data_IF_051578031762
#
_entry.id   IF_051578031762
#
_cell.length_a   1.000
_cell.length_b   1.000
_cell.length_c   1.000
_cell.angle_alpha   90.00
_cell.angle_beta   90.00
_cell.angle_gamma   90.00
#
_symmetry.space_group_name_H-M   'P 1'
#
loop_
_entity.id
_entity.type
_entity.pdbx_description
1 polymer ?
#
# COMPACT_ATOMS: atom_id res chain seq x y z
N UNK A 1 -3.13 16.49 9.27
CA UNK A 1 -2.40 17.18 10.07
C UNK A 1 -0.99 16.76 9.59
N UNK A 2 -0.73 18.16 9.14
CA UNK A 2 0.69 18.64 9.11
C UNK A 2 2.05 18.37 10.03
N UNK A 3 2.83 17.29 9.66
CA UNK A 3 4.06 16.92 10.43
C UNK A 3 4.80 18.45 10.84
N UNK A 4 5.74 18.59 12.22
CA UNK A 4 6.39 19.27 12.78
C UNK A 4 7.58 19.12 11.27
N UNK A 5 8.67 20.19 11.26
CA UNK A 5 9.82 20.63 10.32
C UNK A 5 10.75 19.79 10.81
N UNK A 6 10.66 19.58 12.30
CA UNK A 6 12.30 18.50 12.82
C UNK A 6 11.71 17.21 12.63
N UNK A 7 10.34 16.83 12.54
CA UNK A 7 9.79 15.03 12.47
C UNK A 7 9.84 15.13 10.89
N UNK A 8 10.03 15.97 9.49
CA UNK A 8 10.06 15.60 8.47
C UNK A 8 11.01 15.51 8.19
N UNK A 9 11.99 16.67 8.82
CA UNK A 9 13.92 16.42 8.64
C UNK A 9 13.91 14.79 9.17
N UNK A 10 13.70 14.59 9.88
CA UNK A 10 14.33 13.15 10.61
C UNK A 10 13.60 12.33 9.46
N UNK A 11 12.08 12.54 8.81
CA UNK A 11 11.71 11.07 8.15
C UNK A 11 12.82 11.61 6.72
N UNK A 12 12.74 12.46 6.02
CA UNK A 12 13.30 12.32 4.94
C UNK A 12 14.73 11.99 5.24
N UNK A 13 15.58 12.23 6.12
CA UNK A 13 17.30 11.49 6.12
C UNK A 13 16.67 10.31 6.65
N UNK A 14 16.02 9.66 7.09
CA UNK A 14 15.48 8.35 7.39
C UNK A 14 15.39 7.45 5.96
N UNK A 15 14.10 7.79 5.12
CA UNK A 15 13.98 7.76 3.50
C UNK A 15 15.37 7.99 2.78
N UNK A 16 15.99 8.81 2.94
CA UNK A 16 16.80 8.77 2.32
C UNK A 16 18.39 7.96 2.40
N UNK A 17 18.55 7.50 3.63
CA UNK A 17 19.58 6.08 4.08
C UNK A 17 18.64 4.65 3.52
N UNK A 18 17.66 4.60 3.89
CA UNK A 18 16.93 3.18 2.93
C UNK A 18 16.97 3.50 1.71
N UNK A 19 17.21 4.20 1.20
CA UNK A 19 16.73 4.77 -0.64
C UNK A 19 18.38 4.09 -1.14
N UNK A 20 18.88 5.13 -0.38
CA UNK A 20 20.75 5.08 -0.67
C UNK A 20 21.43 3.62 -1.01
N UNK A 21 20.58 2.63 0.54
CA UNK A 21 20.86 1.18 0.37
C UNK A 21 20.49 0.64 -0.86
N UNK A 22 19.16 0.94 -1.26
CA UNK A 22 18.06 0.02 -2.04
C UNK A 22 18.83 0.70 -3.40
N UNK A 23 18.86 1.87 -3.55
CA UNK A 23 19.50 1.94 -5.27
C UNK A 23 20.87 1.60 -5.50
N UNK A 24 21.87 1.46 -4.76
CA UNK A 24 23.29 0.51 -4.76
C UNK A 24 24.09 1.48 -5.95
N UNK A 25 23.83 2.65 -5.94
CA UNK A 25 24.17 4.27 -6.53
C UNK A 25 23.61 4.33 -7.89
N UNK A 26 22.66 3.60 -7.90
CA UNK A 26 21.63 4.19 -9.35
C UNK A 26 20.79 5.11 -8.93
N UNK A 27 20.78 6.00 -9.89
CA UNK A 27 20.03 7.41 -9.40
C UNK A 27 18.68 7.61 -9.45
N UNK A 28 17.78 6.31 -9.83
CA UNK A 28 16.63 6.87 -9.59
C UNK A 28 16.06 5.02 -9.88
N UNK A 29 14.61 5.10 -9.24
CA UNK A 29 13.64 3.70 -9.34
C UNK A 29 13.30 3.81 -10.87
N UNK A 30 13.47 2.68 -11.32
CA UNK A 30 12.70 1.85 -12.68
C UNK A 30 11.88 1.85 -12.85
N UNK A 31 10.86 1.00 -12.05
CA UNK A 31 9.91 0.69 -11.70
C UNK A 31 8.37 0.38 -10.81
N UNK A 32 7.73 0.85 -10.84
CA UNK A 32 6.97 1.32 -9.35
C UNK A 32 5.39 0.51 -9.89
N UNK A 33 5.29 -1.03 -9.64
CA UNK A 33 4.06 -1.29 -9.60
C UNK A 33 3.21 -1.47 -8.33
N UNK A 34 1.91 -1.25 -8.46
CA UNK A 34 1.15 -0.78 -6.97
C UNK A 34 0.27 -2.06 -6.78
N UNK A 35 0.22 -2.70 -5.55
CA UNK A 35 -0.76 -3.59 -5.32
C UNK A 35 -1.23 -3.31 -3.77
N UNK A 36 -2.70 -3.88 -4.07
CA UNK A 36 -3.77 -3.77 -3.19
C UNK A 36 -3.80 -5.06 -2.29
N UNK A 37 -3.15 -5.58 -1.40
CA UNK A 37 -3.32 -6.57 -0.05
C UNK A 37 -4.20 -6.25 0.43
N UNK A 38 -4.99 -7.61 0.96
CA UNK A 38 -6.10 -7.63 1.99
C UNK A 38 -5.73 -7.54 3.29
N UNK A 39 -4.48 -7.72 3.50
CA UNK A 39 -4.14 -7.81 4.83
C UNK A 39 -3.05 -6.84 5.06
N UNK A 40 -2.43 -6.11 6.23
CA UNK A 40 -1.62 -5.26 6.44
C UNK A 40 0.01 -5.69 6.34
N UNK A 41 0.86 -4.95 5.76
CA UNK A 41 2.13 -4.92 5.56
C UNK A 41 2.94 -4.32 6.06
N UNK A 42 4.04 -4.40 5.86
CA UNK A 42 5.30 -3.66 6.72
C UNK A 42 5.65 -2.57 5.30
N UNK A 43 5.78 -0.98 5.27
CA UNK A 43 6.76 -0.43 4.56
C UNK A 43 8.06 -0.56 4.96
N UNK A 44 8.96 -0.56 3.80
CA UNK A 44 10.19 -0.73 3.81
C UNK A 44 11.14 0.35 4.01
N UNK A 45 10.00 1.79 3.67
CA UNK A 45 10.59 3.12 4.18
C UNK A 45 10.46 3.87 5.71
N UNK A 46 9.28 4.08 5.64
CA UNK A 46 8.98 3.83 7.21
C UNK A 46 9.56 2.89 8.72
N UNK A 47 9.36 1.71 8.00
CA UNK A 47 8.78 0.57 8.71
C UNK A 47 7.74 0.40 9.68
N UNK A 48 6.81 0.95 9.52
CA UNK A 48 5.51 0.81 9.86
C UNK A 48 4.50 -0.13 9.21
N UNK A 49 3.41 -0.75 9.76
CA UNK A 49 2.51 -1.43 9.31
C UNK A 49 1.46 -0.56 8.20
N UNK A 50 1.21 -0.92 7.39
CA UNK A 50 0.38 -0.10 6.46
C UNK A 50 -1.07 -1.20 5.89
N UNK A 51 -1.97 -1.18 6.52
CA UNK A 51 -2.96 -1.81 6.17
C UNK A 51 -3.21 -1.78 4.48
N UNK A 52 -3.14 -1.00 4.22
CA UNK A 52 -3.69 -0.50 2.46
C UNK A 52 -2.27 0.57 1.48
N UNK A 53 -2.47 0.44 0.56
CA UNK A 53 -1.82 0.69 -0.45
C UNK A 53 -0.38 0.84 -0.74
N UNK A 54 -0.47 -0.09 -0.85
CA UNK A 54 2.03 -0.59 -1.15
C UNK A 54 2.40 -0.44 -2.57
N UNK A 55 3.19 0.23 -2.75
CA UNK A 55 3.92 0.16 -4.06
C UNK A 55 5.09 -1.02 -3.67
N UNK A 56 5.15 -2.11 -5.52
CA UNK A 56 6.25 -2.59 -5.15
C UNK A 56 7.60 -1.69 -6.20
N UNK A 57 7.98 -0.65 -5.66
CA UNK A 57 9.54 -0.22 -6.40
C UNK A 57 10.39 -0.99 -6.75
N UNK A 58 11.31 -1.08 -8.03
CA UNK A 58 12.09 -1.82 -8.56
C UNK A 58 13.44 -1.04 -8.79
N UNK A 59 14.36 -0.94 -8.58
CA UNK A 59 15.97 -1.07 -8.96
C UNK A 59 16.43 -0.94 -10.17
N UNK A 60 17.05 -0.22 -11.04
CA UNK A 60 17.58 -0.89 -12.10
C UNK A 60 18.40 -2.65 -12.03
N UNK A 61 19.44 -2.69 -10.81
CA UNK A 61 19.50 -3.90 -10.53
C UNK A 61 18.96 -5.34 -10.23
N UNK A 62 17.19 -4.90 -10.21
CA UNK A 62 16.33 -5.70 -10.18
C UNK A 62 15.88 -5.47 -8.96
N UNK A 63 16.31 -5.75 -7.89
CA UNK A 63 15.78 -5.54 -6.24
C UNK A 63 14.05 -4.84 -5.91
N UNK A 64 13.94 -5.25 -5.43
CA UNK A 64 12.39 -4.50 -5.12
C UNK A 64 12.05 -4.22 -3.49
N UNK A 65 11.60 -3.37 -3.23
CA UNK A 65 11.52 -2.82 -1.94
C UNK A 65 9.40 -2.16 -2.01
N UNK A 66 9.07 -2.30 -0.91
CA UNK A 66 7.66 -2.55 -0.53
C UNK A 66 7.51 -1.42 0.02
N UNK A 67 6.80 -0.30 -0.60
CA UNK A 67 6.41 1.10 0.07
C UNK A 67 5.03 1.70 -0.10
N UNK A 68 4.62 2.03 0.76
CA UNK A 68 3.41 2.90 1.40
C UNK A 68 3.31 4.06 0.51
N UNK A 69 1.78 4.22 -0.14
CA UNK A 69 1.83 5.25 -0.63
C UNK A 69 2.10 6.21 -0.66
N UNK A 70 1.58 6.81 0.73
CA UNK A 70 1.98 8.43 2.34
C UNK A 70 3.68 8.44 1.68
N UNK A 71 4.62 7.32 2.02
CA UNK A 71 6.22 7.31 1.57
C UNK A 71 6.60 7.55 0.84
N UNK A 72 6.25 7.06 -0.65
CA UNK A 72 6.36 7.23 -2.48
C UNK A 72 6.03 8.70 -1.97
N UNK A 73 4.92 9.24 -2.09
CA UNK A 73 4.60 10.58 -1.92
C UNK A 73 5.26 11.70 -1.22
N UNK A 74 5.97 11.30 0.10
CA UNK A 74 6.49 11.52 0.71
C UNK A 74 7.91 12.21 0.19
N UNK A 75 8.22 10.48 -0.35
CA UNK A 75 9.59 10.75 -0.93
C UNK A 75 10.19 11.39 -2.17
N UNK A 76 8.59 11.42 -3.28
CA UNK A 76 8.85 12.51 -4.72
C UNK A 76 8.81 14.22 -4.06
N UNK A 77 7.96 13.96 -2.72
CA UNK A 77 7.84 15.66 -2.01
C UNK A 77 9.26 15.98 -1.83
N UNK A 78 10.07 15.17 -1.11
CA UNK A 78 11.13 15.70 0.04
C UNK A 78 12.34 15.38 -1.30
N UNK A 79 12.75 15.06 -2.41
CA UNK A 79 13.37 14.89 -3.47
C UNK A 79 14.69 13.87 -2.96
N UNK A 80 13.73 12.60 -2.36
CA UNK A 80 14.80 11.69 -1.61
C UNK A 80 15.55 10.88 -2.56
N UNK A 81 14.55 10.53 -4.10
CA UNK A 81 15.41 9.90 -5.04
C UNK A 81 14.22 10.42 -6.58
N UNK A 82 14.40 10.11 -7.62
CA UNK A 82 13.56 10.24 -8.94
C UNK A 82 13.01 8.81 -8.90
N UNK A 83 11.83 9.01 -9.82
CA UNK A 83 10.73 8.01 -9.62
C UNK A 83 10.26 8.37 -11.51
N UNK A 84 10.97 7.09 -12.21
CA UNK A 84 10.58 7.07 -13.35
C UNK A 84 8.86 6.65 -14.12
N UNK A 85 8.27 7.04 -14.53
CA UNK A 85 6.95 7.16 -15.21
C UNK A 85 6.18 7.68 -13.52
N UNK A 86 6.45 8.13 -12.72
CA UNK A 86 5.36 8.09 -11.08
C UNK A 86 3.77 8.63 -11.19
N UNK A 87 3.88 9.38 -12.35
CA UNK A 87 2.07 9.98 -13.01
C UNK A 87 1.56 8.93 -12.96
N UNK A 88 1.68 7.69 -14.54
CA UNK A 88 0.94 6.98 -14.55
C UNK A 88 1.04 5.47 -13.45
N UNK A 89 2.19 5.59 -12.68
CA UNK A 89 1.92 4.23 -11.99
C UNK A 89 0.73 5.02 -10.99
N UNK A 90 0.50 6.34 -10.11
CA UNK A 90 -0.20 7.01 -9.11
C UNK A 90 -1.71 6.69 -9.54
N UNK A 91 -1.64 6.74 -11.35
CA UNK A 91 -3.04 6.58 -12.27
C UNK A 91 -3.66 4.87 -12.14
N UNK A 92 -2.40 3.97 -12.52
CA UNK A 92 -2.45 2.25 -12.23
C UNK A 92 -3.24 2.52 -10.52
N UNK A 93 -2.54 2.48 -9.84
CA UNK A 93 -3.26 2.51 -8.34
C UNK A 93 -4.57 2.77 -7.88
N UNK A 94 -5.13 4.47 -8.61
CA UNK A 94 -6.41 4.22 -8.41
C UNK A 94 -7.44 3.24 -8.48
N UNK A 95 -7.17 2.81 -9.93
CA UNK A 95 -8.01 1.95 -10.57
C UNK A 95 -7.99 0.47 -9.54
N UNK A 96 -6.28 0.11 -9.45
CA UNK A 96 -6.45 -0.96 -8.28
C UNK A 96 -7.36 -1.11 -7.43
N UNK A 97 -7.18 0.44 -6.46
CA UNK A 97 -8.09 0.30 -5.33
C UNK A 97 -9.35 0.42 -5.41
N UNK A 98 -10.14 1.30 -6.63
CA UNK A 98 -11.33 0.75 -7.20
C UNK A 98 -11.80 -0.46 -7.10
N UNK A 99 -11.10 -1.18 -7.66
CA UNK A 99 -11.30 -3.26 -7.65
C UNK A 99 -11.29 -3.41 -6.27
N UNK A 100 -10.39 -3.43 -5.57
CA UNK A 100 -9.93 -4.15 -4.27
C UNK A 100 -11.65 -3.27 -3.61
N UNK A 101 -11.72 -2.46 -3.46
CA UNK A 101 -12.97 -1.99 -2.51
C UNK A 101 -14.25 -2.53 -3.48
N UNK A 102 -14.51 -2.83 -4.48
CA UNK A 102 -15.24 -3.31 -5.00
C UNK A 102 -15.45 -5.03 -4.82
N UNK A 103 -14.02 -5.51 -4.68
CA UNK A 103 -14.08 -7.04 -4.38
C UNK A 103 -14.07 -7.18 -2.68
N UNK A 104 -13.80 -6.20 -1.74
CA UNK A 104 -14.47 -6.41 -0.29
C UNK A 104 -15.92 -6.08 -0.07
N UNK A 105 -16.50 -5.12 -0.66
CA UNK A 105 -18.06 -4.94 -1.10
C UNK A 105 -18.65 -6.62 -1.24
N UNK A 106 -18.29 -7.46 -2.37
CA UNK A 106 -18.62 -8.32 -2.75
C UNK A 106 -18.27 -9.20 -1.72
N UNK A 107 -17.50 -9.76 -1.35
CA UNK A 107 -16.92 -10.30 -0.25
C UNK A 107 -17.42 -10.36 1.64
N UNK A 108 -17.92 -8.94 1.73
CA UNK A 108 -18.65 -8.68 2.60
C UNK A 108 -20.61 -9.24 2.57
N UNK A 109 -21.22 -8.91 0.83
CA UNK A 109 -22.22 -9.47 0.89
C UNK A 109 -22.34 -10.81 1.16
N UNK A 110 -20.87 -11.62 0.53
CA UNK A 110 -21.13 -13.13 0.37
C UNK A 110 -21.41 -13.66 1.78
N UNK A 111 -20.52 -12.88 2.95
CA UNK A 111 -20.38 -13.22 4.46
C UNK A 111 -21.97 -12.97 4.58
N UNK A 112 -22.47 -11.93 4.37
CA UNK A 112 -24.02 -11.49 5.14
C UNK A 112 -25.12 -12.20 4.39
N UNK A 113 -24.75 -13.25 3.21
CA UNK A 113 -25.56 -13.79 3.02
C UNK A 113 -25.50 -15.03 3.41
N UNK A 114 -24.32 -15.73 3.43
CA UNK A 114 -24.32 -16.72 4.59
C UNK A 114 -24.59 -16.91 5.69
N UNK A 115 -24.14 -15.80 6.61
CA UNK A 115 -24.98 -15.77 8.05
C UNK A 115 -26.57 -15.48 7.54
N UNK A 116 -27.10 -14.82 7.13
CA UNK A 116 -28.50 -14.90 6.92
C UNK A 116 -28.82 -16.66 6.64
N UNK A 117 -28.30 -17.13 5.84
CA UNK A 117 -28.98 -18.44 5.20
C UNK A 117 -28.61 -19.36 6.24
N UNK A 118 -27.34 -19.48 7.50
CA UNK A 118 -27.75 -20.00 8.49
C UNK A 118 -28.56 -19.60 9.32
N UNK A 119 -28.70 -18.50 9.81
CA UNK A 119 -29.81 -17.59 10.88
C UNK A 119 -31.14 -18.46 10.67
N UNK A 120 -31.58 -18.35 8.96
CA UNK A 120 -32.60 -19.06 8.46
C UNK A 120 -32.82 -20.65 9.12
N UNK A 121 -32.00 -21.22 8.84
CA UNK A 121 -31.41 -22.82 9.46
C UNK A 121 -32.17 -22.71 11.09
N UNK A 122 -31.27 -21.90 11.57
CA UNK A 122 -31.41 -22.32 13.23
C UNK A 122 -33.17 -22.54 13.90
N UNK A 123 -34.29 -21.47 12.81
CA UNK A 123 -35.22 -21.55 13.52
C UNK A 123 -35.80 -22.46 13.48
N UNK A 124 -36.09 -24.06 13.03
CA UNK A 124 -36.65 -24.70 12.81
C UNK A 124 -36.14 -25.89 13.63
N UNK A 125 -36.82 -25.77 15.29
CA UNK A 125 -37.24 -26.80 15.85
C UNK A 125 -37.85 -25.88 17.28
N UNK A 126 -39.09 -26.14 17.17
CA UNK A 126 -39.96 -26.05 18.43
C UNK A 126 -40.76 -27.21 17.97
N UNK A 127 -40.24 -28.43 18.76
CA UNK A 127 -40.85 -29.63 18.94
C UNK A 127 -42.88 -29.29 19.33
N UNK A 128 -43.77 -29.54 19.18
CA UNK A 128 -44.52 -29.57 19.38
C UNK A 128 -44.56 -31.15 19.80
#
# INVERSE_FOLDING_TARGET
>A
MALDPLEKDRLRRKMAARMQVFLEGTPMVTCVSGHCYEEPHACDLCGDTHAMDLFVIKNRSGKKMLVASGCLKEMVRFQVTDVEELSKWLEKLKVLNSEMEVRKAEAAKTREEERRRLEKKVIIRKKN
#
